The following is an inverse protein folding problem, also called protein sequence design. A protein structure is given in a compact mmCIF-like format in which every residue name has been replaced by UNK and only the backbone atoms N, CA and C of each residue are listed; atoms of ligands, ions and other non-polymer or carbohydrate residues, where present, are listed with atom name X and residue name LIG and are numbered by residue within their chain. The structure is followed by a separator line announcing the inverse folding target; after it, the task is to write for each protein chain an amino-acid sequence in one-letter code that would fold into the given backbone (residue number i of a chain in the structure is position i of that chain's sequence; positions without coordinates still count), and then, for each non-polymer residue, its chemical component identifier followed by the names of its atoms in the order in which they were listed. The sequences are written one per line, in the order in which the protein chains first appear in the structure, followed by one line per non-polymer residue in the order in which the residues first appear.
data_IF_983254577898
#
_entry.id   IF_983254577898
#
_cell.length_a   1.000
_cell.length_b   1.000
_cell.length_c   1.000
_cell.angle_alpha   90.00
_cell.angle_beta   90.00
_cell.angle_gamma   90.00
#
_symmetry.space_group_name_H-M   'P 1'
#
loop_
_entity.id
_entity.type
_entity.pdbx_description
1 polymer ?
2 polymer ?
3 non-polymer ?
4 non-polymer ?
5 non-polymer ?
6 water ?
#
# COMPACT_ATOMS: atom_id res chain seq x y z
N UNK A 2 8.67 -21.70 -2.67
CA UNK A 2 9.98 -21.94 -2.09
C UNK A 2 9.92 -22.35 -0.63
N UNK A 3 8.88 -21.93 0.09
CA UNK A 3 8.73 -22.23 1.51
C UNK A 3 7.83 -23.43 1.74
N UNK A 4 7.65 -24.27 0.72
CA UNK A 4 6.69 -25.36 0.81
C UNK A 4 7.01 -26.36 1.89
N UNK A 5 8.27 -26.48 2.31
CA UNK A 5 8.65 -27.47 3.32
C UNK A 5 8.57 -26.95 4.76
N UNK A 6 8.40 -25.65 4.98
CA UNK A 6 8.31 -25.13 6.32
C UNK A 6 6.85 -25.04 6.78
N UNK A 7 6.62 -25.41 8.04
CA UNK A 7 5.31 -25.24 8.67
C UNK A 7 4.79 -23.81 8.56
N UNK A 8 3.48 -23.69 8.35
CA UNK A 8 2.85 -22.36 8.36
C UNK A 8 3.21 -21.59 9.63
N UNK A 9 3.08 -22.23 10.80
CA UNK A 9 3.32 -21.48 12.04
C UNK A 9 4.78 -21.05 12.16
N UNK A 10 5.69 -21.87 11.62
CA UNK A 10 7.12 -21.52 11.64
C UNK A 10 7.42 -20.36 10.72
N UNK A 11 6.76 -20.30 9.57
CA UNK A 11 6.90 -19.16 8.67
C UNK A 11 6.44 -17.87 9.35
N UNK A 12 5.31 -17.92 10.05
CA UNK A 12 4.82 -16.72 10.73
C UNK A 12 5.77 -16.31 11.83
N UNK A 13 6.25 -17.29 12.61
CA UNK A 13 7.23 -17.01 13.67
C UNK A 13 8.48 -16.37 13.09
N UNK A 14 9.00 -16.92 12.00
CA UNK A 14 10.20 -16.36 11.39
C UNK A 14 9.94 -15.00 10.75
N UNK A 15 8.73 -14.76 10.21
CA UNK A 15 8.42 -13.42 9.75
C UNK A 15 8.56 -12.40 10.88
N UNK A 16 8.06 -12.75 12.07
CA UNK A 16 8.14 -11.84 13.22
C UNK A 16 9.60 -11.62 13.64
N UNK A 17 10.41 -12.68 13.59
CA UNK A 17 11.84 -12.54 13.88
C UNK A 17 12.53 -11.66 12.85
N UNK A 18 12.24 -11.90 11.57
CA UNK A 18 12.82 -11.08 10.52
C UNK A 18 12.46 -9.61 10.71
N UNK A 19 11.21 -9.33 11.08
CA UNK A 19 10.81 -7.95 11.38
C UNK A 19 11.71 -7.35 12.47
N UNK A 20 11.91 -8.10 13.56
CA UNK A 20 12.73 -7.60 14.66
C UNK A 20 14.14 -7.30 14.20
N UNK A 21 14.66 -8.14 13.31
CA UNK A 21 16.00 -7.99 12.73
C UNK A 21 16.07 -7.02 11.56
N UNK A 22 14.95 -6.38 11.20
CA UNK A 22 14.87 -5.49 10.05
C UNK A 22 15.36 -6.15 8.76
N UNK A 23 15.00 -7.44 8.60
CA UNK A 23 15.29 -8.21 7.41
C UNK A 23 13.99 -8.36 6.62
N UNK A 24 13.61 -7.29 5.92
CA UNK A 24 12.28 -7.26 5.33
C UNK A 24 12.13 -8.12 4.08
N UNK A 25 13.20 -8.31 3.29
CA UNK A 25 13.11 -9.26 2.18
C UNK A 25 12.82 -10.67 2.71
N UNK A 26 13.53 -11.09 3.77
CA UNK A 26 13.22 -12.38 4.42
C UNK A 26 11.79 -12.40 4.93
N UNK A 27 11.38 -11.33 5.60
CA UNK A 27 10.04 -11.26 6.16
C UNK A 27 8.99 -11.47 5.07
N UNK A 28 9.18 -10.81 3.93
CA UNK A 28 8.23 -10.93 2.82
C UNK A 28 8.22 -12.35 2.25
N UNK A 29 9.39 -12.96 2.13
CA UNK A 29 9.42 -14.34 1.63
C UNK A 29 8.74 -15.31 2.59
N UNK A 30 8.93 -15.12 3.90
CA UNK A 30 8.26 -15.96 4.88
C UNK A 30 6.75 -15.78 4.77
N UNK A 31 6.28 -14.53 4.65
CA UNK A 31 4.84 -14.31 4.58
C UNK A 31 4.25 -14.80 3.25
N UNK A 32 4.97 -14.64 2.14
CA UNK A 32 4.54 -15.26 0.88
C UNK A 32 4.36 -16.77 1.05
N UNK A 33 5.33 -17.41 1.72
CA UNK A 33 5.19 -18.83 1.99
C UNK A 33 3.96 -19.14 2.82
N UNK A 34 3.68 -18.32 3.84
CA UNK A 34 2.49 -18.54 4.66
C UNK A 34 1.22 -18.40 3.82
N UNK A 35 1.12 -17.34 3.02
CA UNK A 35 -0.03 -17.19 2.13
C UNK A 35 -0.22 -18.43 1.28
N UNK A 36 0.86 -18.92 0.70
CA UNK A 36 0.76 -20.03 -0.26
C UNK A 36 0.40 -21.35 0.39
N UNK A 37 0.36 -21.42 1.73
CA UNK A 37 -0.25 -22.58 2.38
C UNK A 37 -1.73 -22.70 2.07
N UNK A 38 -2.39 -21.63 1.64
CA UNK A 38 -3.76 -21.71 1.18
C UNK A 38 -4.81 -21.37 2.20
N UNK A 39 -4.45 -21.27 3.47
CA UNK A 39 -5.40 -20.83 4.50
C UNK A 39 -5.56 -19.31 4.49
N UNK A 40 -6.72 -18.85 4.94
CA UNK A 40 -6.91 -17.42 5.16
C UNK A 40 -5.94 -16.91 6.22
N UNK A 41 -5.72 -15.59 6.22
CA UNK A 41 -4.83 -14.94 7.16
C UNK A 41 -5.62 -14.23 8.25
N UNK A 42 -5.11 -14.31 9.47
CA UNK A 42 -5.66 -13.54 10.56
C UNK A 42 -5.31 -12.05 10.43
N UNK A 44 -3.47 -10.19 12.44
CA UNK A 44 -2.04 -10.00 12.67
C UNK A 44 -1.23 -10.43 11.46
N UNK A 45 -1.61 -11.57 10.89
CA UNK A 45 -0.87 -12.10 9.74
C UNK A 45 -1.01 -11.18 8.52
N UNK A 46 -2.20 -10.63 8.28
CA UNK A 46 -2.36 -9.68 7.18
C UNK A 46 -1.44 -8.49 7.37
N UNK A 47 -1.36 -7.99 8.59
CA UNK A 47 -0.48 -6.86 8.83
C UNK A 47 0.99 -7.23 8.67
N UNK A 48 1.41 -8.45 9.03
CA UNK A 48 2.78 -8.87 8.78
C UNK A 48 3.06 -8.89 7.28
N UNK A 49 2.13 -9.42 6.50
CA UNK A 49 2.27 -9.45 5.06
C UNK A 49 2.45 -8.04 4.50
N UNK A 50 1.57 -7.13 4.91
CA UNK A 50 1.62 -5.76 4.43
C UNK A 50 2.90 -5.04 4.86
N UNK A 51 3.28 -5.16 6.14
CA UNK A 51 4.50 -4.49 6.60
C UNK A 51 5.72 -4.99 5.84
N UNK A 52 5.79 -6.29 5.59
CA UNK A 52 6.96 -6.85 4.90
C UNK A 52 7.09 -6.26 3.50
N UNK A 53 6.05 -6.38 2.69
CA UNK A 53 6.15 -5.90 1.32
C UNK A 53 6.20 -4.38 1.23
N UNK A 54 5.58 -3.66 2.18
CA UNK A 54 5.67 -2.21 2.15
C UNK A 54 7.11 -1.75 2.33
N UNK A 55 7.84 -2.42 3.23
CA UNK A 55 9.23 -2.10 3.46
C UNK A 55 10.07 -2.45 2.24
N UNK A 56 9.85 -3.62 1.62
CA UNK A 56 10.63 -3.98 0.44
C UNK A 56 10.38 -3.00 -0.69
N UNK A 57 9.10 -2.78 -1.02
CA UNK A 57 8.79 -1.92 -2.16
C UNK A 57 9.18 -0.47 -1.85
N UNK A 58 9.14 -0.08 -0.58
CA UNK A 58 9.53 1.28 -0.21
C UNK A 58 10.98 1.57 -0.52
N UNK A 59 11.88 0.63 -0.20
CA UNK A 59 13.27 0.82 -0.58
C UNK A 59 13.44 0.92 -2.08
N UNK A 60 12.67 0.11 -2.83
CA UNK A 60 12.80 0.15 -4.28
C UNK A 60 12.27 1.46 -4.84
N UNK A 61 11.14 1.94 -4.32
CA UNK A 61 10.60 3.22 -4.77
C UNK A 61 11.58 4.34 -4.51
N UNK A 62 12.18 4.35 -3.32
CA UNK A 62 13.12 5.42 -2.99
C UNK A 62 14.32 5.37 -3.91
N UNK A 63 14.82 4.16 -4.20
CA UNK A 63 15.96 4.05 -5.11
C UNK A 63 15.58 4.47 -6.52
N UNK A 64 14.42 4.03 -6.99
CA UNK A 64 13.97 4.40 -8.32
C UNK A 64 13.87 5.92 -8.46
N UNK A 65 13.39 6.62 -7.43
CA UNK A 65 13.26 8.06 -7.52
C UNK A 65 14.62 8.73 -7.60
N UNK A 66 15.58 8.28 -6.78
CA UNK A 66 16.95 8.79 -6.87
C UNK A 66 17.47 8.64 -8.30
N UNK A 67 17.35 7.43 -8.86
CA UNK A 67 17.92 7.16 -10.17
C UNK A 67 17.18 7.90 -11.26
N UNK A 68 15.84 7.99 -11.15
CA UNK A 68 15.06 8.73 -12.14
C UNK A 68 15.47 10.20 -12.14
N UNK A 69 15.74 10.76 -10.97
CA UNK A 69 16.14 12.16 -10.87
C UNK A 69 17.49 12.38 -11.52
N UNK A 70 18.44 11.47 -11.27
CA UNK A 70 19.75 11.58 -11.92
C UNK A 70 19.61 11.47 -13.43
N UNK A 71 18.74 10.56 -13.88
CA UNK A 71 18.52 10.32 -15.30
C UNK A 71 17.94 11.57 -15.98
N UNK A 72 16.90 12.15 -15.37
CA UNK A 72 16.30 13.35 -15.95
C UNK A 72 17.33 14.47 -16.07
N UNK A 73 18.12 14.68 -15.02
CA UNK A 73 19.19 15.68 -15.09
C UNK A 73 20.15 15.37 -16.22
N UNK A 74 20.56 14.11 -16.35
CA UNK A 74 21.48 13.72 -17.42
C UNK A 74 20.90 14.02 -18.81
N UNK A 75 19.58 13.92 -18.96
CA UNK A 75 18.95 14.17 -20.25
C UNK A 75 18.61 15.64 -20.47
N UNK A 76 18.82 16.50 -19.49
CA UNK A 76 18.59 17.94 -19.67
C UNK A 76 19.29 18.45 -20.93
N UNK A 83 26.22 8.51 -20.89
CA UNK A 83 26.19 7.12 -21.31
C UNK A 83 24.88 6.43 -20.95
N UNK A 84 24.77 5.15 -21.27
CA UNK A 84 23.52 4.41 -21.02
C UNK A 84 23.37 3.90 -19.60
N UNK A 85 24.38 4.09 -18.74
CA UNK A 85 24.41 3.37 -17.47
C UNK A 85 23.29 3.80 -16.54
N UNK A 86 23.00 5.11 -16.44
CA UNK A 86 21.95 5.57 -15.54
C UNK A 86 20.62 4.96 -15.96
N UNK A 87 20.30 5.04 -17.25
CA UNK A 87 19.05 4.45 -17.75
C UNK A 87 19.01 2.96 -17.50
N UNK A 88 20.11 2.24 -17.80
CA UNK A 88 20.15 0.81 -17.57
C UNK A 88 19.87 0.46 -16.13
N UNK A 89 20.50 1.18 -15.19
CA UNK A 89 20.37 0.82 -13.79
C UNK A 89 19.00 1.23 -13.26
N UNK A 90 18.48 2.40 -13.69
CA UNK A 90 17.11 2.74 -13.36
C UNK A 90 16.14 1.65 -13.85
N UNK A 91 16.32 1.19 -15.08
CA UNK A 91 15.51 0.10 -15.62
C UNK A 91 15.63 -1.16 -14.77
N UNK A 92 16.84 -1.47 -14.28
CA UNK A 92 17.03 -2.68 -13.49
C UNK A 92 16.20 -2.60 -12.21
N UNK A 93 16.32 -1.48 -11.50
CA UNK A 93 15.56 -1.28 -10.27
C UNK A 93 14.07 -1.25 -10.56
N UNK A 94 13.68 -0.59 -11.65
CA UNK A 94 12.28 -0.53 -12.06
C UNK A 94 11.70 -1.92 -12.27
N UNK A 95 12.44 -2.79 -12.97
CA UNK A 95 11.97 -4.13 -13.24
C UNK A 95 11.83 -4.94 -11.95
N UNK A 96 12.76 -4.76 -11.00
CA UNK A 96 12.66 -5.49 -9.74
C UNK A 96 11.50 -4.98 -8.90
N UNK A 97 11.24 -3.69 -8.99
CA UNK A 97 10.09 -3.11 -8.29
C UNK A 97 8.79 -3.67 -8.90
N UNK A 98 8.69 -3.67 -10.23
CA UNK A 98 7.51 -4.23 -10.87
C UNK A 98 7.35 -5.69 -10.52
N UNK A 99 8.45 -6.41 -10.37
CA UNK A 99 8.34 -7.81 -9.99
C UNK A 99 7.75 -8.01 -8.60
N UNK A 100 8.17 -7.20 -7.63
CA UNK A 100 7.61 -7.27 -6.28
C UNK A 100 6.12 -6.93 -6.33
N UNK A 101 5.74 -5.87 -7.05
CA UNK A 101 4.33 -5.53 -7.14
C UNK A 101 3.53 -6.67 -7.77
N UNK A 102 4.05 -7.26 -8.85
CA UNK A 102 3.37 -8.38 -9.49
C UNK A 102 3.23 -9.56 -8.52
N UNK A 103 4.25 -9.81 -7.70
CA UNK A 103 4.17 -10.91 -6.74
C UNK A 103 3.03 -10.67 -5.75
N UNK A 104 2.97 -9.46 -5.18
CA UNK A 104 1.93 -9.15 -4.22
C UNK A 104 0.56 -9.26 -4.87
N UNK A 105 0.40 -8.63 -6.05
CA UNK A 105 -0.87 -8.71 -6.74
C UNK A 105 -1.25 -10.16 -7.03
N UNK A 106 -0.26 -10.98 -7.35
CA UNK A 106 -0.50 -12.39 -7.58
C UNK A 106 -1.05 -13.11 -6.36
N UNK A 107 -0.51 -12.79 -5.18
CA UNK A 107 -1.03 -13.38 -3.96
C UNK A 107 -2.45 -12.94 -3.70
N UNK A 108 -2.73 -11.66 -3.94
CA UNK A 108 -4.07 -11.15 -3.72
C UNK A 108 -5.07 -11.83 -4.66
N UNK A 109 -4.65 -12.10 -5.90
CA UNK A 109 -5.53 -12.72 -6.89
C UNK A 109 -5.59 -14.24 -6.73
N UNK A 110 -4.59 -14.84 -6.06
CA UNK A 110 -4.50 -16.29 -5.95
C UNK A 110 -4.08 -16.66 -4.53
N UNK A 111 -5.00 -16.61 -3.56
CA UNK A 111 -6.44 -16.40 -3.72
C UNK A 111 -6.99 -15.61 -2.55
N UNK A 112 -6.22 -14.63 -2.08
CA UNK A 112 -6.60 -13.96 -0.83
C UNK A 112 -7.92 -13.20 -0.97
N UNK A 113 -8.10 -12.43 -2.05
CA UNK A 113 -9.30 -11.59 -2.15
C UNK A 113 -10.55 -12.47 -2.26
N UNK A 114 -10.50 -13.49 -3.11
CA UNK A 114 -11.72 -14.23 -3.35
C UNK A 114 -12.20 -15.00 -2.13
N UNK A 115 -11.31 -15.32 -1.18
CA UNK A 115 -11.72 -16.00 0.04
C UNK A 115 -12.03 -15.03 1.18
N UNK A 116 -11.85 -13.73 0.97
CA UNK A 116 -12.04 -12.71 2.01
C UNK A 116 -13.49 -12.23 1.98
N UNK A 117 -14.24 -12.57 3.01
CA UNK A 117 -15.65 -12.22 3.09
C UNK A 117 -15.95 -11.19 4.15
N UNK A 118 -15.18 -11.17 5.23
CA UNK A 118 -15.40 -10.16 6.25
C UNK A 118 -14.87 -8.82 5.75
N UNK A 119 -15.53 -7.74 6.15
CA UNK A 119 -15.11 -6.42 5.69
C UNK A 119 -13.64 -6.14 6.05
N UNK A 120 -13.21 -6.48 7.27
CA UNK A 120 -11.85 -6.12 7.67
C UNK A 120 -10.79 -6.84 6.83
N UNK A 121 -11.08 -8.06 6.34
CA UNK A 121 -10.11 -8.70 5.48
C UNK A 121 -10.26 -8.22 4.04
N UNK A 122 -11.49 -8.14 3.54
CA UNK A 122 -11.69 -7.80 2.14
C UNK A 122 -11.25 -6.37 1.84
N UNK A 123 -11.61 -5.42 2.71
CA UNK A 123 -11.16 -4.05 2.52
C UNK A 123 -9.64 -3.99 2.58
N UNK A 124 -9.03 -4.69 3.53
CA UNK A 124 -7.58 -4.69 3.65
C UNK A 124 -6.92 -5.13 2.36
N UNK A 125 -7.39 -6.25 1.79
CA UNK A 125 -6.73 -6.76 0.59
C UNK A 125 -7.02 -5.90 -0.63
N UNK A 126 -8.24 -5.35 -0.74
CA UNK A 126 -8.52 -4.49 -1.89
C UNK A 126 -7.74 -3.20 -1.81
N UNK A 127 -7.56 -2.64 -0.61
CA UNK A 127 -6.64 -1.52 -0.42
C UNK A 127 -5.23 -1.88 -0.88
N UNK A 128 -4.73 -3.05 -0.48
CA UNK A 128 -3.39 -3.47 -0.91
C UNK A 128 -3.32 -3.54 -2.44
N UNK A 129 -4.37 -4.09 -3.07
CA UNK A 129 -4.40 -4.16 -4.53
C UNK A 129 -4.31 -2.76 -5.15
N UNK A 130 -5.07 -1.81 -4.62
CA UNK A 130 -4.95 -0.43 -5.09
C UNK A 130 -3.54 0.11 -4.90
N UNK A 131 -2.94 -0.16 -3.74
CA UNK A 131 -1.61 0.35 -3.41
C UNK A 131 -0.56 -0.16 -4.39
N UNK A 132 -0.57 -1.48 -4.69
CA UNK A 132 0.50 -2.02 -5.52
C UNK A 132 0.26 -1.70 -6.98
N UNK A 133 -0.98 -1.52 -7.43
CA UNK A 133 -1.18 -0.93 -8.76
C UNK A 133 -0.72 0.54 -8.76
N UNK A 134 -0.93 1.25 -7.66
CA UNK A 134 -0.44 2.61 -7.59
C UNK A 134 1.08 2.68 -7.72
N UNK A 135 1.79 1.77 -7.05
CA UNK A 135 3.25 1.76 -7.18
C UNK A 135 3.68 1.42 -8.60
N UNK A 136 2.95 0.50 -9.25
CA UNK A 136 3.20 0.26 -10.67
C UNK A 136 2.96 1.53 -11.48
N UNK A 137 1.89 2.27 -11.14
CA UNK A 137 1.58 3.48 -11.91
C UNK A 137 2.69 4.52 -11.79
N UNK A 138 3.36 4.58 -10.63
CA UNK A 138 4.39 5.59 -10.42
C UNK A 138 5.51 5.47 -11.43
N UNK A 139 5.77 4.26 -11.95
CA UNK A 139 6.88 4.03 -12.88
C UNK A 139 6.40 3.74 -14.29
N UNK A 140 5.10 3.76 -14.55
CA UNK A 140 4.54 3.43 -15.86
C UNK A 140 4.43 4.65 -16.76
N UNK A 141 4.28 4.38 -18.07
CA UNK A 141 4.04 5.43 -19.06
C UNK A 141 2.92 5.05 -20.01
N UNK A 142 2.36 6.07 -20.68
CA UNK A 142 1.51 5.85 -21.85
C UNK A 142 0.21 5.11 -21.56
N UNK A 143 -0.24 4.32 -22.54
CA UNK A 143 -1.47 3.56 -22.38
C UNK A 143 -1.36 2.54 -21.25
N UNK A 144 -0.21 1.89 -21.12
CA UNK A 144 -0.02 0.99 -19.99
C UNK A 144 -0.36 1.71 -18.69
N UNK A 145 0.12 2.94 -18.53
CA UNK A 145 -0.16 3.69 -17.33
C UNK A 145 -1.66 3.90 -17.12
N UNK A 146 -2.39 4.24 -18.19
CA UNK A 146 -3.83 4.47 -18.02
C UNK A 146 -4.53 3.22 -17.51
N UNK A 147 -4.19 2.03 -18.03
CA UNK A 147 -4.86 0.82 -17.59
C UNK A 147 -4.48 0.46 -16.16
N UNK A 148 -3.21 0.69 -15.79
CA UNK A 148 -2.77 0.45 -14.42
C UNK A 148 -3.50 1.38 -13.45
N UNK A 149 -3.62 2.65 -13.83
CA UNK A 149 -4.34 3.62 -13.00
C UNK A 149 -5.78 3.20 -12.82
N UNK A 150 -6.41 2.73 -13.89
CA UNK A 150 -7.79 2.25 -13.77
C UNK A 150 -7.90 1.07 -12.82
N UNK A 151 -6.92 0.15 -12.86
CA UNK A 151 -6.93 -0.99 -11.96
C UNK A 151 -6.79 -0.53 -10.51
N UNK A 152 -5.89 0.42 -10.25
CA UNK A 152 -5.77 0.93 -8.89
C UNK A 152 -7.09 1.56 -8.44
N UNK A 153 -7.64 2.43 -9.29
CA UNK A 153 -8.89 3.11 -8.95
C UNK A 153 -10.00 2.12 -8.66
N UNK A 154 -10.13 1.08 -9.47
CA UNK A 154 -11.20 0.11 -9.32
C UNK A 154 -11.08 -0.65 -8.01
N UNK A 155 -9.85 -1.02 -7.62
CA UNK A 155 -9.65 -1.71 -6.36
C UNK A 155 -9.95 -0.81 -5.17
N UNK A 156 -9.44 0.43 -5.21
CA UNK A 156 -9.69 1.37 -4.13
C UNK A 156 -11.18 1.64 -4.01
N UNK A 157 -11.88 1.73 -5.15
CA UNK A 157 -13.30 2.08 -5.11
C UNK A 157 -14.13 0.96 -4.51
N UNK A 158 -13.83 -0.29 -4.87
CA UNK A 158 -14.54 -1.42 -4.26
C UNK A 158 -14.30 -1.43 -2.75
N UNK A 159 -13.05 -1.19 -2.35
CA UNK A 159 -12.71 -1.15 -0.93
C UNK A 159 -13.47 -0.03 -0.23
N UNK A 160 -13.54 1.14 -0.86
CA UNK A 160 -14.27 2.28 -0.28
C UNK A 160 -15.74 1.93 -0.11
N UNK A 161 -16.36 1.37 -1.14
CA UNK A 161 -17.78 1.05 -1.07
C UNK A 161 -18.08 0.11 0.10
N UNK A 162 -17.27 -0.95 0.26
CA UNK A 162 -17.46 -1.88 1.35
C UNK A 162 -17.25 -1.17 2.69
N UNK A 163 -16.18 -0.37 2.78
CA UNK A 163 -15.82 0.23 4.06
C UNK A 163 -16.90 1.19 4.53
N UNK A 164 -17.55 1.90 3.61
CA UNK A 164 -18.60 2.85 4.00
C UNK A 164 -19.86 2.12 4.46
N UNK A 165 -20.13 0.95 3.90
CA UNK A 165 -21.29 0.14 4.28
C UNK A 165 -21.08 -0.62 5.59
N UNK A 166 -19.84 -1.08 5.84
CA UNK A 166 -19.59 -2.09 6.86
C UNK A 166 -18.71 -1.68 8.03
N UNK A 167 -18.06 -0.51 8.01
CA UNK A 167 -17.13 -0.09 9.03
C UNK A 167 -17.48 1.30 9.54
N UNK A 168 -17.25 1.58 10.81
CA UNK A 168 -17.48 2.93 11.29
C UNK A 168 -16.43 3.87 10.72
N UNK A 169 -16.71 5.18 10.71
CA UNK A 169 -15.78 6.11 10.07
C UNK A 169 -14.43 6.20 10.73
N UNK A 170 -14.28 5.76 11.99
CA UNK A 170 -12.99 5.80 12.65
C UNK A 170 -12.19 4.52 12.47
N UNK A 171 -12.73 3.52 11.79
CA UNK A 171 -12.03 2.26 11.69
C UNK A 171 -10.66 2.50 11.05
N UNK A 172 -9.56 2.06 11.66
CA UNK A 172 -8.24 2.41 11.09
C UNK A 172 -8.01 1.90 9.68
N UNK A 173 -8.59 0.74 9.34
CA UNK A 173 -8.45 0.24 7.97
C UNK A 173 -9.13 1.18 6.99
N UNK A 174 -10.37 1.55 7.32
CA UNK A 174 -11.11 2.51 6.51
C UNK A 174 -10.36 3.83 6.39
N UNK A 175 -9.80 4.32 7.50
CA UNK A 175 -9.06 5.58 7.46
C UNK A 175 -7.83 5.48 6.58
N UNK A 176 -7.04 4.40 6.74
CA UNK A 176 -5.85 4.24 5.92
C UNK A 176 -6.16 4.09 4.44
N UNK A 177 -7.25 3.40 4.12
CA UNK A 177 -7.72 3.31 2.75
C UNK A 177 -8.03 4.68 2.18
N UNK A 178 -8.80 5.48 2.93
CA UNK A 178 -9.15 6.80 2.45
C UNK A 178 -7.90 7.66 2.26
N UNK A 179 -6.97 7.61 3.22
CA UNK A 179 -5.70 8.32 3.08
C UNK A 179 -5.02 7.97 1.77
N UNK A 180 -4.84 6.69 1.51
CA UNK A 180 -4.10 6.26 0.32
C UNK A 180 -4.85 6.58 -0.96
N UNK A 181 -6.18 6.39 -0.96
CA UNK A 181 -6.98 6.74 -2.13
C UNK A 181 -6.89 8.23 -2.41
N UNK A 182 -6.88 9.06 -1.35
CA UNK A 182 -6.72 10.50 -1.58
C UNK A 182 -5.37 10.82 -2.20
N UNK A 183 -4.29 10.14 -1.79
CA UNK A 183 -2.99 10.38 -2.41
C UNK A 183 -3.00 9.90 -3.86
N UNK A 184 -3.64 8.77 -4.12
CA UNK A 184 -3.86 8.32 -5.50
C UNK A 184 -4.49 9.43 -6.33
N UNK A 185 -5.57 10.02 -5.82
CA UNK A 185 -6.22 11.09 -6.56
C UNK A 185 -5.26 12.24 -6.80
N UNK A 186 -4.51 12.63 -5.77
CA UNK A 186 -3.73 13.86 -5.85
C UNK A 186 -2.64 13.73 -6.91
N UNK A 187 -1.86 12.67 -6.85
CA UNK A 187 -0.66 12.65 -7.65
C UNK A 187 -0.60 11.54 -8.70
N UNK A 188 -1.52 10.60 -8.71
CA UNK A 188 -1.58 9.62 -9.80
C UNK A 188 -2.63 9.99 -10.81
N UNK A 189 -3.87 10.24 -10.34
CA UNK A 189 -5.01 10.60 -11.16
C UNK A 189 -5.07 12.09 -11.52
N UNK A 190 -4.16 12.91 -11.02
CA UNK A 190 -4.17 14.35 -11.31
C UNK A 190 -5.54 14.94 -10.99
N UNK A 191 -6.08 14.52 -9.84
CA UNK A 191 -7.37 15.01 -9.35
C UNK A 191 -7.19 15.60 -7.95
N UNK A 192 -6.43 16.69 -7.82
CA UNK A 192 -6.18 17.25 -6.48
C UNK A 192 -7.46 17.67 -5.76
N UNK A 193 -8.48 18.16 -6.46
CA UNK A 193 -9.69 18.54 -5.75
C UNK A 193 -10.39 17.32 -5.16
N UNK A 194 -10.39 16.20 -5.87
CA UNK A 194 -10.99 14.97 -5.35
C UNK A 194 -10.22 14.52 -4.13
N UNK A 195 -8.88 14.61 -4.19
CA UNK A 195 -8.02 14.25 -3.08
C UNK A 195 -8.35 15.04 -1.83
N UNK A 196 -8.48 16.37 -2.00
CA UNK A 196 -8.77 17.26 -0.88
C UNK A 196 -10.16 16.97 -0.31
N UNK A 197 -11.16 16.86 -1.19
CA UNK A 197 -12.51 16.55 -0.74
C UNK A 197 -12.54 15.26 0.06
N UNK A 198 -11.91 14.22 -0.47
CA UNK A 198 -11.94 12.93 0.21
C UNK A 198 -11.26 13.02 1.57
N UNK A 199 -10.10 13.67 1.64
CA UNK A 199 -9.40 13.77 2.91
C UNK A 199 -10.23 14.56 3.92
N UNK A 200 -10.84 15.65 3.48
CA UNK A 200 -11.63 16.48 4.40
C UNK A 200 -12.84 15.74 4.92
N UNK A 201 -13.63 15.14 4.02
CA UNK A 201 -14.82 14.42 4.43
C UNK A 201 -14.45 13.26 5.35
N UNK A 202 -13.40 12.52 5.01
CA UNK A 202 -12.97 11.41 5.86
C UNK A 202 -12.63 11.90 7.26
N UNK A 203 -11.87 12.99 7.33
CA UNK A 203 -11.44 13.54 8.62
C UNK A 203 -12.64 13.98 9.44
N UNK A 204 -13.56 14.72 8.82
CA UNK A 204 -14.72 15.25 9.54
C UNK A 204 -15.63 14.13 10.03
N UNK A 205 -15.89 13.11 9.22
CA UNK A 205 -16.78 12.03 9.65
C UNK A 205 -16.12 11.20 10.74
N UNK A 206 -14.80 11.08 10.71
CA UNK A 206 -14.12 10.39 11.80
C UNK A 206 -14.18 11.19 13.10
N UNK A 207 -13.94 12.49 13.01
CA UNK A 207 -14.06 13.36 14.19
C UNK A 207 -15.35 13.10 14.94
N UNK A 208 -16.47 13.04 14.21
CA UNK A 208 -17.77 12.93 14.85
C UNK A 208 -18.00 11.57 15.48
N UNK A 209 -17.20 10.55 15.13
CA UNK A 209 -17.34 9.20 15.66
C UNK A 209 -16.31 8.89 16.75
N UNK A 210 -15.36 9.79 17.01
CA UNK A 210 -14.38 9.56 18.08
C UNK A 210 -15.04 9.35 19.44
N UNK A 211 -16.22 9.95 19.66
CA UNK A 211 -16.87 9.85 20.97
C UNK A 211 -17.20 8.41 21.34
N UNK A 212 -17.28 7.51 20.35
CA UNK A 212 -17.61 6.12 20.59
C UNK A 212 -16.42 5.27 21.02
N UNK A 213 -15.19 5.80 20.97
CA UNK A 213 -13.98 5.01 21.06
C UNK A 213 -13.40 4.99 22.47
N UNK A 214 -12.79 3.85 22.78
CA UNK A 214 -11.92 3.72 23.94
C UNK A 214 -10.66 4.56 23.79
N UNK A 215 -9.92 4.67 24.91
CA UNK A 215 -8.67 5.42 24.88
C UNK A 215 -7.71 4.86 23.84
N UNK A 216 -7.58 3.53 23.77
CA UNK A 216 -6.62 2.92 22.84
C UNK A 216 -7.07 3.10 21.40
N UNK A 217 -8.35 2.84 21.14
CA UNK A 217 -8.86 3.00 19.77
C UNK A 217 -8.80 4.45 19.33
N UNK A 218 -9.09 5.37 20.25
CA UNK A 218 -8.95 6.79 19.96
C UNK A 218 -7.54 7.11 19.48
N UNK A 219 -6.51 6.55 20.13
CA UNK A 219 -5.14 6.82 19.70
C UNK A 219 -4.88 6.25 18.31
N UNK A 220 -5.35 5.03 18.04
CA UNK A 220 -5.17 4.43 16.73
C UNK A 220 -5.80 5.28 15.62
N UNK A 221 -7.05 5.71 15.82
CA UNK A 221 -7.75 6.47 14.80
C UNK A 221 -7.18 7.88 14.64
N UNK A 222 -6.89 8.57 15.74
CA UNK A 222 -6.39 9.93 15.60
C UNK A 222 -5.00 9.95 14.97
N UNK A 223 -4.23 8.88 15.12
CA UNK A 223 -2.93 8.81 14.45
C UNK A 223 -3.10 8.92 12.94
N UNK A 224 -4.05 8.18 12.38
CA UNK A 224 -4.21 8.22 10.93
C UNK A 224 -4.90 9.50 10.51
N UNK A 225 -5.82 10.01 11.34
CA UNK A 225 -6.43 11.29 11.04
C UNK A 225 -5.38 12.39 10.89
N UNK A 226 -4.31 12.31 11.71
CA UNK A 226 -3.26 13.32 11.61
C UNK A 226 -2.54 13.24 10.27
N UNK A 227 -2.42 12.03 9.72
CA UNK A 227 -1.84 11.92 8.38
C UNK A 227 -2.72 12.59 7.32
N UNK A 228 -4.06 12.45 7.42
CA UNK A 228 -4.95 13.18 6.53
C UNK A 228 -4.73 14.69 6.67
N UNK A 229 -4.65 15.16 7.91
CA UNK A 229 -4.40 16.58 8.16
C UNK A 229 -3.06 17.02 7.59
N UNK A 230 -2.02 16.20 7.77
CA UNK A 230 -0.72 16.55 7.24
C UNK A 230 -0.80 16.80 5.75
N UNK A 231 -1.50 15.91 5.04
CA UNK A 231 -1.62 16.07 3.60
C UNK A 231 -2.44 17.30 3.25
N UNK A 232 -3.59 17.49 3.91
CA UNK A 232 -4.41 18.66 3.65
C UNK A 232 -3.63 19.95 3.85
N UNK A 233 -2.75 19.96 4.85
CA UNK A 233 -1.93 21.16 5.09
C UNK A 233 -0.98 21.44 3.93
N UNK A 234 -0.42 20.38 3.34
CA UNK A 234 0.44 20.55 2.18
C UNK A 234 -0.34 20.91 0.93
N UNK A 235 -1.63 20.54 0.87
CA UNK A 235 -2.41 20.65 -0.35
C UNK A 235 -3.25 21.92 -0.42
N UNK A 236 -3.37 22.67 0.67
CA UNK A 236 -4.26 23.82 0.72
C UNK A 236 -3.57 25.03 1.34
N UNK B 1 11.67 13.82 -4.62
CA UNK B 1 10.26 14.15 -4.77
C UNK B 1 9.62 14.34 -3.40
N UNK B 2 8.72 15.32 -3.29
CA UNK B 2 7.90 15.44 -2.10
C UNK B 2 6.89 14.29 -2.09
N UNK B 3 6.99 13.41 -1.10
CA UNK B 3 6.05 12.30 -0.95
C UNK B 3 5.03 12.66 0.11
N UNK B 4 3.76 12.46 -0.23
CA UNK B 4 2.68 12.70 0.73
C UNK B 4 2.52 11.51 1.66
N UNK B 5 1.82 11.74 2.76
CA UNK B 5 1.61 10.69 3.75
C UNK B 5 0.70 9.58 3.23
N UNK B 7 -0.45 5.25 4.25
CA UNK B 7 -0.59 4.36 5.40
C UNK B 7 0.64 3.47 5.61
N UNK B 8 0.94 3.14 6.86
CA UNK B 8 1.91 2.10 7.14
C UNK B 8 3.35 2.58 7.08
N UNK B 9 4.30 1.64 7.07
CA UNK B 9 5.72 2.02 7.13
C UNK B 9 6.10 3.08 6.10
N UNK B 10 6.73 4.16 6.58
CA UNK B 10 7.34 5.18 5.71
C UNK B 10 8.72 4.66 5.28
N UNK B 11 8.68 3.66 4.41
CA UNK B 11 9.86 2.90 4.04
C UNK B 11 10.56 3.44 2.80
N UNK B 12 10.01 4.48 2.18
CA UNK B 12 10.66 5.13 1.06
C UNK B 12 10.92 6.59 1.44
#
# INVERSE_FOLDING_TARGET
GAMGSMERASLIQKAKLAEQAERYEDMAAFMKGAVEKGEELSXEERNLLSVAYKNVVGGQRAAWRVLSSIEQKSNEEGSEEKGPEVREYREKVETELQGVCDTVLGLLDSHLIKEAGDAESRVFYLKMKGDYYRYLAEVATGDDKKRIIDSARSAYQEAMDISKKEMPPTNPIRLGLALNFSVFHYEIANSPEEAISLAKTTFDEAMADLHTLSEDSYKDSTLIMQLLRDNLTLWTADNAGEEGGEAPQEPQS
KLMFKXEGPDSD
#
